data_IF_047006801220
#
_entry.id   IF_047006801220
#
_cell.length_a   1.000
_cell.length_b   1.000
_cell.length_c   1.000
_cell.angle_alpha   90.00
_cell.angle_beta   90.00
_cell.angle_gamma   90.00
#
_symmetry.space_group_name_H-M   'P 1'
#
loop_
_entity.id
_entity.type
_entity.pdbx_description
1 polymer ?
#
# COMPACT_ATOMS: atom_id res chain seq x y z
N UNK A 1 -31.39 -32.53 -23.88
CA UNK A 1 -32.06 -31.02 -24.08
C UNK A 1 -32.16 -30.31 -23.35
N UNK A 2 -33.47 -30.71 -22.08
CA UNK A 2 -33.63 -29.55 -20.85
C UNK A 2 -32.84 -30.23 -19.82
N UNK A 3 -32.18 -31.07 -19.77
CA UNK A 3 -30.79 -30.69 -18.56
C UNK A 3 -29.44 -30.07 -19.15
N UNK A 4 -28.99 -30.31 -20.47
CA UNK A 4 -28.16 -29.42 -20.30
C UNK A 4 -28.51 -27.74 -20.57
N UNK A 5 -29.46 -27.12 -19.83
CA UNK A 5 -29.63 -25.63 -20.36
C UNK A 5 -29.54 -25.24 -18.45
N UNK A 6 -30.46 -26.35 -17.98
CA UNK A 6 -29.65 -26.62 -16.23
C UNK A 6 -28.41 -26.44 -15.88
N UNK A 7 -27.91 -27.10 -16.49
CA UNK A 7 -26.22 -27.37 -16.19
C UNK A 7 -25.90 -26.09 -16.63
N UNK A 8 -25.88 -25.41 -18.06
CA UNK A 8 -25.20 -24.17 -18.21
C UNK A 8 -25.52 -22.98 -17.57
N UNK A 9 -26.75 -22.80 -16.86
CA UNK A 9 -27.50 -22.39 -15.67
C UNK A 9 -26.51 -21.99 -14.63
N UNK A 10 -25.67 -23.47 -13.89
CA UNK A 10 -25.24 -23.81 -12.78
C UNK A 10 -24.35 -23.42 -13.09
N UNK A 11 -23.08 -23.54 -13.92
CA UNK A 11 -22.25 -22.94 -14.24
C UNK A 11 -21.91 -21.45 -14.19
N UNK A 12 -23.02 -20.80 -14.79
CA UNK A 12 -23.29 -19.34 -15.07
C UNK A 12 -22.94 -18.88 -13.46
N UNK A 13 -24.00 -19.59 -12.83
CA UNK A 13 -23.92 -18.85 -11.43
C UNK A 13 -22.34 -19.09 -10.59
N UNK A 14 -22.02 -20.02 -10.54
CA UNK A 14 -20.58 -20.45 -10.41
C UNK A 14 -19.55 -19.55 -10.71
N UNK A 15 -19.41 -19.42 -11.67
CA UNK A 15 -18.32 -18.83 -12.36
C UNK A 15 -18.67 -16.87 -12.30
N UNK A 16 -20.18 -16.56 -12.06
CA UNK A 16 -20.36 -15.39 -11.35
C UNK A 16 -19.74 -15.05 -9.49
N UNK A 17 -20.24 -16.17 -9.51
CA UNK A 17 -19.77 -15.77 -7.33
C UNK A 17 -18.07 -15.42 -7.30
N UNK A 18 -17.15 -15.78 -8.56
CA UNK A 18 -15.82 -15.77 -8.28
C UNK A 18 -15.21 -13.98 -7.91
N UNK A 19 -16.22 -12.85 -7.86
CA UNK A 19 -15.69 -11.49 -7.85
C UNK A 19 -15.16 -11.55 -6.77
N UNK A 20 -13.62 -11.03 -6.58
CA UNK A 20 -12.56 -10.94 -5.30
C UNK A 20 -12.57 -9.31 -5.44
N UNK A 21 -13.08 -9.17 -4.04
CA UNK A 21 -13.31 -7.86 -4.02
C UNK A 21 -12.22 -7.48 -2.52
N UNK A 22 -11.01 -7.63 -3.07
CA UNK A 22 -10.12 -7.55 -2.13
C UNK A 22 -8.95 -6.86 -2.21
N UNK A 23 -9.46 -5.65 -2.87
CA UNK A 23 -8.26 -4.24 -2.85
C UNK A 23 -9.08 -3.20 -1.95
N UNK A 24 -10.36 -3.33 -1.20
CA UNK A 24 -10.61 -2.54 -0.40
C UNK A 24 -9.78 -2.47 0.95
N UNK A 25 -8.36 -1.64 1.09
CA UNK A 25 -7.35 -1.18 1.89
C UNK A 25 -8.17 -0.26 2.68
N UNK A 26 -7.86 -0.38 3.85
CA UNK A 26 -8.83 0.62 5.01
C UNK A 26 -7.70 2.36 4.90
N UNK A 27 -8.00 3.28 4.56
CA UNK A 27 -6.99 4.32 4.80
C UNK A 27 -6.50 3.92 6.31
N UNK A 28 -5.48 4.72 6.14
CA UNK A 28 -4.59 4.57 7.54
C UNK A 28 -4.68 4.78 8.91
N UNK A 29 -5.21 4.17 9.43
CA UNK A 29 -6.08 4.26 10.63
C UNK A 29 -4.94 4.02 11.77
N UNK A 30 -3.80 4.53 11.68
CA UNK A 30 -2.26 4.93 12.70
C UNK A 30 -1.84 3.49 13.06
N UNK A 31 -0.70 2.94 12.58
CA UNK A 31 0.27 2.79 13.89
C UNK A 31 1.48 2.42 12.90
N UNK A 32 1.96 2.95 11.80
CA UNK A 32 3.27 2.74 11.27
C UNK A 32 3.84 3.14 11.70
N UNK A 33 5.37 2.27 12.11
CA UNK A 33 6.30 2.02 12.82
C UNK A 33 7.51 2.76 11.97
N UNK A 34 8.60 3.44 12.34
CA UNK A 34 9.66 3.83 11.45
C UNK A 34 10.86 2.92 12.00
N UNK A 35 11.86 2.34 11.24
CA UNK A 35 12.99 2.22 11.38
C UNK A 35 13.65 2.91 12.20
N UNK A 36 13.63 3.91 12.35
CA UNK A 36 14.40 5.29 12.93
C UNK A 36 13.69 6.24 13.32
N UNK A 37 13.61 7.11 14.24
CA UNK A 37 12.33 8.36 14.83
C UNK A 37 13.40 9.49 14.09
N UNK A 38 15.10 9.66 13.95
CA UNK A 38 15.14 10.67 13.21
C UNK A 38 16.42 10.17 12.17
N UNK A 39 16.94 10.56 11.43
CA UNK A 39 17.60 10.44 10.32
C UNK A 39 18.52 12.13 10.48
N UNK A 40 19.97 11.97 10.44
CA UNK A 40 20.61 13.20 10.45
C UNK A 40 21.12 13.27 9.16
N UNK A 41 20.74 14.06 8.38
CA UNK A 41 21.97 14.78 6.82
C UNK A 41 23.28 15.47 7.39
N UNK A 42 24.04 15.20 7.35
CA UNK A 42 25.19 16.04 6.99
C UNK A 42 24.76 17.09 6.00
N UNK A 43 25.53 17.66 4.91
CA UNK A 43 25.66 18.33 4.01
C UNK A 43 25.07 17.59 2.64
N UNK A 44 23.42 17.82 2.36
CA UNK A 44 23.19 17.39 0.98
C UNK A 44 23.67 18.79 0.03
N UNK A 45 24.23 18.15 -1.04
CA UNK A 45 24.57 18.93 -2.12
C UNK A 45 23.65 18.44 -3.31
N UNK A 46 23.55 19.92 -3.83
CA UNK A 46 22.53 19.30 -5.08
C UNK A 46 22.92 19.17 -6.43
N UNK A 47 24.08 19.15 -6.57
CA UNK A 47 25.04 19.35 -8.22
C UNK A 47 26.13 17.84 -7.64
N UNK A 48 26.54 17.61 -6.85
CA UNK A 48 27.30 16.13 -6.36
C UNK A 48 26.26 15.18 -5.73
N UNK A 49 27.29 13.82 -5.92
CA UNK A 49 26.38 12.85 -5.10
C UNK A 49 26.27 13.21 -3.37
N UNK A 50 25.12 12.97 -2.91
CA UNK A 50 25.23 12.91 -1.59
C UNK A 50 24.63 11.69 -0.70
N UNK A 51 25.24 11.38 0.38
CA UNK A 51 24.94 9.88 1.53
C UNK A 51 23.27 9.67 0.81
N UNK A 52 23.55 8.41 0.71
CA UNK A 52 21.79 8.00 0.51
C UNK A 52 21.50 7.35 1.84
N UNK A 53 20.24 6.72 2.03
CA UNK A 53 20.04 6.87 3.73
C UNK A 53 18.74 5.51 3.10
N UNK A 54 18.60 4.58 3.57
CA UNK A 54 17.16 3.88 3.71
C UNK A 54 16.32 3.70 5.27
N UNK A 55 15.12 3.95 5.30
CA UNK A 55 14.32 4.81 5.80
C UNK A 55 13.03 3.41 5.80
N UNK A 56 12.67 2.69 6.82
CA UNK A 56 11.44 1.35 6.40
C UNK A 56 10.70 2.26 7.29
N UNK A 57 9.43 1.65 6.92
CA UNK A 57 8.05 1.86 7.68
C UNK A 57 7.76 -0.01 7.35
N UNK A 58 7.19 0.34 8.74
CA UNK A 58 6.54 -1.66 9.16
C UNK A 58 5.00 -1.20 9.44
N UNK A 59 4.42 -1.60 8.71
CA UNK A 59 2.93 -1.62 9.05
C UNK A 59 2.91 -2.96 10.36
N UNK A 60 2.36 -3.06 11.34
CA UNK A 60 2.35 -3.93 12.60
C UNK A 60 0.97 -4.58 12.45
N UNK A 61 0.14 -4.55 12.00
CA UNK A 61 -1.19 -4.80 11.94
C UNK A 61 -1.72 -6.11 11.28
N UNK A 62 -2.31 -6.47 11.05
CA UNK A 62 -2.91 -7.85 10.40
C UNK A 62 -3.80 -7.80 9.27
N UNK A 63 -3.85 -6.28 9.23
CA UNK A 63 -4.66 -5.44 7.89
C UNK A 63 -3.47 -4.93 7.08
N UNK A 64 -3.97 -5.11 5.50
CA UNK A 64 -3.51 -4.25 4.72
C UNK A 64 -3.20 -3.16 4.37
N UNK A 65 -2.59 -2.74 4.72
CA UNK A 65 -2.58 -0.72 4.66
C UNK A 65 -1.97 -0.02 3.35
N UNK A 66 -2.96 0.83 2.17
CA UNK A 66 -2.45 1.79 1.59
C UNK A 66 -1.84 2.85 1.91
N UNK A 67 -0.49 3.27 1.21
CA UNK A 67 0.20 4.52 1.62
C UNK A 67 -0.33 5.09 0.55
N UNK A 68 -1.23 6.26 0.48
CA UNK A 68 -0.99 6.80 -0.69
C UNK A 68 -0.33 8.25 -1.11
N UNK A 69 0.43 8.71 0.10
CA UNK A 69 1.57 9.84 -0.61
C UNK A 69 2.69 9.92 0.65
N UNK A 70 3.78 9.86 0.66
CA UNK A 70 4.69 9.94 1.09
C UNK A 70 5.85 11.15 1.67
N UNK A 71 5.86 12.50 2.36
CA UNK A 71 6.61 13.87 1.79
C UNK A 71 6.74 14.42 3.15
N UNK A 72 7.57 14.84 3.46
CA UNK A 72 8.14 15.47 4.13
C UNK A 72 7.35 16.25 5.33
N UNK A 73 7.35 16.22 6.78
CA UNK A 73 6.46 16.80 7.60
C UNK A 73 5.88 18.36 7.16
N UNK A 74 7.40 19.28 7.26
CA UNK A 74 7.42 20.66 6.46
C UNK A 74 7.36 21.03 5.45
N UNK A 75 6.88 19.88 4.09
CA UNK A 75 7.12 19.85 2.94
C UNK A 75 8.60 20.74 2.50
N UNK A 76 8.33 21.98 1.54
CA UNK A 76 9.55 22.75 0.89
C UNK A 76 10.11 23.35 2.04
N UNK A 77 9.42 23.34 3.04
CA UNK A 77 10.25 24.59 4.24
C UNK A 77 11.38 23.48 5.12
N UNK A 78 10.99 21.95 4.58
CA UNK A 78 12.27 21.35 5.19
C UNK A 78 13.70 21.36 4.37
N UNK A 79 14.09 22.28 3.80
CA UNK A 79 14.93 22.11 3.18
C UNK A 79 16.03 23.15 3.45
#
# INVERSE_FOLDING_TARGET
MKYMYGLVLFFSIILWSSCRNDFETVPNTGNLEFSRDTVFLDTVFTNIGSSTYNLKVYNRSDDDITIPSIRLGEGEDSQ
#
